data_IF_369980740078
#
_entry.id   IF_369980740078
#
_cell.length_a   1.000
_cell.length_b   1.000
_cell.length_c   1.000
_cell.angle_alpha   90.00
_cell.angle_beta   90.00
_cell.angle_gamma   90.00
#
_symmetry.space_group_name_H-M   'P 1'
#
loop_
_entity.id
_entity.type
_entity.pdbx_description
1 polymer ?
#
# COMPACT_ATOMS: atom_id res chain seq x y z
N UNK A 1 -23.23 -9.54 -63.08
CA UNK A 1 -23.94 -8.75 -61.96
C UNK A 1 -22.91 -7.90 -60.79
N UNK A 2 -23.50 -7.26 -60.48
CA UNK A 2 -22.48 -6.21 -59.47
C UNK A 2 -21.95 -6.47 -58.18
N UNK A 3 -21.38 -7.08 -57.86
CA UNK A 3 -20.98 -7.13 -56.54
C UNK A 3 -21.41 -6.17 -55.64
N UNK A 4 -22.51 -6.23 -54.90
CA UNK A 4 -22.96 -4.82 -54.00
C UNK A 4 -21.45 -5.26 -52.90
N UNK A 5 -21.31 -3.85 -52.65
CA UNK A 5 -19.95 -3.81 -51.90
C UNK A 5 -20.81 -3.48 -50.60
N UNK A 6 -20.67 -4.63 -49.29
CA UNK A 6 -21.27 -5.13 -48.05
C UNK A 6 -20.80 -4.01 -47.19
N UNK A 7 -19.58 -2.90 -47.94
CA UNK A 7 -19.17 -2.22 -46.45
C UNK A 7 -20.32 -1.03 -46.13
N UNK A 8 -20.75 -0.99 -44.81
CA UNK A 8 -21.31 -0.24 -43.81
C UNK A 8 -20.96 1.20 -44.09
N UNK A 9 -21.54 2.19 -44.55
CA UNK A 9 -21.28 3.56 -44.46
C UNK A 9 -21.86 4.19 -43.68
N UNK A 10 -21.16 4.42 -42.35
CA UNK A 10 -21.61 4.65 -41.21
C UNK A 10 -21.86 6.24 -41.23
N UNK A 11 -21.60 7.13 -42.23
CA UNK A 11 -22.10 8.23 -42.67
C UNK A 11 -23.44 8.53 -42.90
N UNK A 12 -24.26 7.14 -43.29
CA UNK A 12 -25.57 7.49 -44.10
C UNK A 12 -26.77 6.90 -43.01
N UNK A 13 -26.16 6.67 -42.11
CA UNK A 13 -26.67 5.86 -40.62
C UNK A 13 -27.45 7.54 -39.74
N UNK A 14 -28.18 7.58 -39.32
CA UNK A 14 -28.71 8.73 -38.18
C UNK A 14 -28.50 8.47 -37.32
N UNK A 15 -27.94 9.10 -36.54
CA UNK A 15 -27.22 9.38 -35.04
C UNK A 15 -28.12 8.47 -33.97
N UNK A 16 -29.42 8.19 -34.26
CA UNK A 16 -30.07 7.27 -33.07
C UNK A 16 -29.60 5.74 -33.77
N UNK A 17 -29.46 5.43 -34.84
CA UNK A 17 -28.81 3.90 -35.19
C UNK A 17 -27.51 3.89 -34.51
N UNK A 18 -26.65 4.97 -35.25
CA UNK A 18 -25.66 5.07 -34.36
C UNK A 18 -25.32 4.56 -33.37
N UNK A 19 -25.87 5.17 -32.16
CA UNK A 19 -25.51 5.50 -31.12
C UNK A 19 -26.24 3.86 -30.60
N UNK A 20 -27.27 2.98 -31.12
CA UNK A 20 -27.83 2.02 -31.06
C UNK A 20 -27.01 0.62 -31.48
N UNK A 21 -26.12 0.75 -32.26
CA UNK A 21 -25.10 0.53 -32.67
C UNK A 21 -23.72 0.30 -32.05
N UNK A 22 -23.22 1.63 -31.24
CA UNK A 22 -22.34 1.63 -30.45
C UNK A 22 -22.72 1.14 -28.76
N UNK A 23 -23.37 1.28 -28.55
CA UNK A 23 -24.17 0.88 -27.32
C UNK A 23 -24.32 -0.46 -27.23
N UNK A 24 -24.51 -0.97 -28.17
CA UNK A 24 -24.94 -2.75 -28.33
C UNK A 24 -23.04 -3.18 -28.10
N UNK A 25 -22.49 -2.54 -28.85
CA UNK A 25 -20.69 -3.30 -29.03
C UNK A 25 -20.12 -2.79 -27.37
N UNK A 26 -20.82 -1.56 -27.14
CA UNK A 26 -19.99 -0.78 -25.62
C UNK A 26 -20.41 -2.28 -24.88
N UNK A 27 -22.03 -2.33 -25.06
CA UNK A 27 -22.39 -3.96 -23.58
C UNK A 27 -22.16 -5.00 -23.83
N UNK A 28 -22.18 -5.50 -25.33
CA UNK A 28 -21.18 -7.06 -25.37
C UNK A 28 -20.00 -7.00 -25.34
N UNK A 29 -19.39 -5.92 -25.46
CA UNK A 29 -17.56 -6.15 -24.73
C UNK A 29 -17.16 -5.99 -23.31
N UNK A 30 -18.57 -5.38 -22.92
CA UNK A 30 -18.00 -4.16 -21.08
C UNK A 30 -16.64 -3.30 -21.46
N UNK A 31 -17.49 -2.80 -22.13
CA UNK A 31 -16.24 -1.83 -22.65
C UNK A 31 -16.79 -0.26 -21.90
N UNK A 32 -15.42 0.13 -21.03
CA UNK A 32 -15.68 0.94 -19.83
C UNK A 32 -14.52 2.50 -20.48
N UNK A 33 -13.53 2.27 -21.38
CA UNK A 33 -12.62 3.20 -21.48
C UNK A 33 -12.60 3.38 -22.94
N UNK A 34 -12.34 4.53 -23.60
CA UNK A 34 -11.94 4.63 -24.82
C UNK A 34 -10.92 3.77 -25.29
N UNK A 35 -9.92 3.89 -25.02
CA UNK A 35 -8.83 2.51 -25.09
C UNK A 35 -9.10 1.27 -25.08
N UNK A 36 -10.34 0.23 -24.59
CA UNK A 36 -10.81 -0.40 -24.39
C UNK A 36 -11.56 -0.48 -26.08
N UNK A 37 -12.46 0.45 -26.14
CA UNK A 37 -13.37 0.79 -27.12
C UNK A 37 -12.40 0.63 -28.45
N UNK A 38 -10.96 1.08 -28.89
CA UNK A 38 -10.11 0.89 -29.82
C UNK A 38 -9.12 0.05 -29.83
N UNK A 39 -9.19 -0.96 -28.75
CA UNK A 39 -8.52 -2.26 -29.19
C UNK A 39 -9.76 -3.18 -29.26
N UNK A 40 -10.86 -3.24 -28.72
CA UNK A 40 -12.09 -4.31 -28.98
C UNK A 40 -12.40 -4.16 -30.47
N UNK A 41 -12.14 -2.97 -30.98
CA UNK A 41 -12.42 -2.40 -32.52
C UNK A 41 -11.84 -2.93 -33.45
N UNK A 42 -10.52 -3.08 -32.82
CA UNK A 42 -9.46 -3.22 -33.72
C UNK A 42 -9.73 -4.93 -34.07
N UNK A 43 -9.95 -5.78 -32.68
CA UNK A 43 -10.33 -7.15 -33.05
C UNK A 43 -11.70 -7.74 -33.49
N UNK A 44 -12.83 -6.69 -33.47
CA UNK A 44 -13.60 -6.86 -34.49
C UNK A 44 -14.51 -5.79 -35.22
N UNK A 45 -13.45 -6.14 -36.27
CA UNK A 45 -13.55 -4.58 -37.01
C UNK A 45 -14.83 -4.68 -37.94
N UNK A 46 -15.53 -3.77 -38.43
CA UNK A 46 -16.65 -3.55 -39.08
C UNK A 46 -17.92 -3.27 -37.78
N UNK A 47 -18.27 -3.98 -36.36
CA UNK A 47 -18.85 -4.29 -35.83
C UNK A 47 -19.50 -2.62 -34.85
N UNK A 48 -18.52 -1.79 -34.92
CA UNK A 48 -19.27 -0.37 -34.52
C UNK A 48 -18.03 1.03 -35.32
N UNK A 49 -18.72 2.12 -35.53
CA UNK A 49 -17.61 3.13 -35.94
C UNK A 49 -16.76 3.59 -35.24
N UNK A 50 -15.96 3.87 -36.20
CA UNK A 50 -14.16 4.49 -35.42
C UNK A 50 -14.57 5.52 -34.60
N UNK A 51 -13.31 5.86 -33.49
CA UNK A 51 -13.25 7.21 -33.05
C UNK A 51 -13.66 8.08 -33.60
N UNK A 52 -13.16 8.34 -34.63
CA UNK A 52 -12.98 9.50 -35.66
C UNK A 52 -14.64 10.21 -36.08
N UNK A 53 -15.57 8.88 -36.60
CA UNK A 53 -16.61 9.12 -36.56
C UNK A 53 -17.69 9.39 -35.42
N UNK A 54 -17.28 9.13 -34.27
CA UNK A 54 -17.68 9.43 -32.75
C UNK A 54 -17.56 10.90 -32.96
N UNK A 55 -16.35 11.54 -32.98
CA UNK A 55 -15.42 12.58 -32.48
C UNK A 55 -16.58 13.30 -33.40
N UNK A 56 -16.74 13.08 -34.69
CA UNK A 56 -16.89 14.12 -35.94
C UNK A 56 -18.89 14.34 -35.55
N UNK A 57 -19.93 12.75 -35.32
CA UNK A 57 -21.11 13.07 -35.22
C UNK A 57 -21.68 13.66 -33.89
N UNK A 58 -20.80 13.19 -32.47
CA UNK A 58 -21.21 13.60 -31.06
C UNK A 58 -19.98 14.43 -30.33
N UNK A 59 -19.14 14.78 -31.38
CA UNK A 59 -18.37 16.04 -30.81
C UNK A 59 -17.21 14.90 -29.92
N UNK A 60 -17.53 14.29 -28.92
CA UNK A 60 -16.32 13.74 -28.21
C UNK A 60 -17.00 11.93 -27.80
N UNK A 61 -16.09 11.02 -27.38
CA UNK A 61 -16.35 9.86 -27.03
C UNK A 61 -17.45 10.61 -25.12
N UNK A 62 -17.12 11.57 -24.59
CA UNK A 62 -17.40 11.42 -23.16
C UNK A 62 -19.29 12.36 -23.58
N UNK A 63 -19.44 12.97 -24.33
CA UNK A 63 -20.70 13.55 -25.28
C UNK A 63 -21.21 12.33 -25.82
N UNK A 64 -20.86 11.38 -26.81
CA UNK A 64 -21.60 10.28 -26.80
C UNK A 64 -22.36 9.56 -25.85
N UNK A 65 -21.16 8.72 -24.38
CA UNK A 65 -22.17 8.04 -23.50
C UNK A 65 -22.71 9.14 -22.63
N UNK A 66 -22.65 10.40 -22.93
CA UNK A 66 -23.94 11.25 -22.08
C UNK A 66 -25.24 11.25 -23.23
N UNK A 67 -25.32 11.31 -24.16
CA UNK A 67 -26.86 10.72 -24.98
C UNK A 67 -27.03 9.25 -25.27
N UNK A 68 -25.76 8.60 -24.73
CA UNK A 68 -26.38 6.85 -23.74
C UNK A 68 -27.01 6.73 -22.46
N UNK A 69 -27.07 8.15 -21.97
CA UNK A 69 -27.52 8.16 -20.57
C UNK A 69 -26.30 7.11 -19.66
N UNK A 70 -25.03 7.27 -20.30
CA UNK A 70 -24.09 6.63 -19.61
C UNK A 70 -23.63 7.98 -18.62
N UNK A 71 -22.51 7.09 -17.64
CA UNK A 71 -21.79 7.88 -16.93
C UNK A 71 -20.45 8.12 -17.24
N UNK A 72 -20.30 9.20 -17.56
CA UNK A 72 -18.92 9.45 -18.28
C UNK A 72 -17.74 9.78 -16.93
N UNK A 73 -16.59 9.83 -17.40
CA UNK A 73 -15.24 10.36 -16.25
C UNK A 73 -15.24 11.42 -16.05
N UNK A 74 -15.19 11.64 -14.88
CA UNK A 74 -15.23 12.83 -14.02
C UNK A 74 -13.85 13.37 -13.86
N UNK A 75 -13.30 13.91 -14.78
CA UNK A 75 -12.12 14.28 -14.72
C UNK A 75 -11.73 14.91 -13.57
N UNK A 76 -12.42 15.95 -13.50
CA UNK A 76 -12.07 17.18 -11.94
C UNK A 76 -12.85 16.61 -10.49
N UNK A 77 -13.31 15.08 -10.53
CA UNK A 77 -14.01 14.84 -9.29
C UNK A 77 -13.28 14.80 -8.27
N UNK A 78 -12.27 15.19 -7.93
CA UNK A 78 -11.54 15.37 -6.80
C UNK A 78 -11.16 16.73 -6.37
N UNK A 79 -11.61 17.52 -7.07
CA UNK A 79 -11.99 19.18 -7.02
C UNK A 79 -12.89 19.70 -6.44
N UNK A 80 -14.17 18.60 -6.42
CA UNK A 80 -15.04 19.18 -5.40
C UNK A 80 -15.01 18.64 -4.40
N UNK A 81 -13.88 17.92 -3.79
CA UNK A 81 -13.58 17.60 -2.27
C UNK A 81 -12.90 18.55 -1.53
N UNK A 82 -13.08 18.73 -0.54
CA UNK A 82 -12.36 19.50 0.69
C UNK A 82 -10.99 18.69 0.75
N UNK A 83 -9.77 19.19 1.60
CA UNK A 83 -8.61 18.64 1.33
C UNK A 83 -8.58 17.78 2.56
N UNK A 84 -9.85 18.56 3.88
CA UNK A 84 -9.91 16.97 5.02
C UNK A 84 -10.99 15.92 4.24
N UNK A 85 -11.52 16.10 3.53
CA UNK A 85 -12.29 14.93 3.16
C UNK A 85 -12.09 14.30 2.09
N UNK A 86 -10.93 14.65 1.35
CA UNK A 86 -9.78 13.62 0.71
C UNK A 86 -8.88 12.76 1.38
N UNK A 87 -8.79 13.68 2.05
CA UNK A 87 -7.42 12.79 3.64
C UNK A 87 -8.12 11.90 4.04
N UNK A 88 -9.06 12.01 4.62
CA UNK A 88 -9.50 11.10 5.21
C UNK A 88 -10.13 9.72 4.49
N UNK A 89 -10.80 10.04 3.42
CA UNK A 89 -11.01 8.96 2.53
C UNK A 89 -9.65 8.14 2.16
N UNK A 90 -8.67 8.85 1.49
CA UNK A 90 -7.10 8.24 1.61
C UNK A 90 -6.88 7.58 2.41
N UNK A 91 -6.81 8.41 3.81
CA UNK A 91 -6.05 7.39 4.85
C UNK A 91 -7.25 6.25 5.26
N UNK A 92 -8.50 5.92 5.33
CA UNK A 92 -9.41 5.35 5.23
C UNK A 92 -9.10 4.03 4.18
N UNK A 93 -8.65 4.17 2.87
CA UNK A 93 -8.19 3.66 2.06
C UNK A 93 -7.07 2.51 2.25
N UNK A 94 -5.81 3.37 2.66
CA UNK A 94 -4.87 2.77 3.25
C UNK A 94 -4.63 2.00 4.08
N UNK A 95 -5.59 2.30 5.10
CA UNK A 95 -5.64 1.72 6.29
C UNK A 95 -6.68 0.30 6.49
N UNK A 96 -7.75 0.13 5.36
CA UNK A 96 -8.33 -1.19 4.92
C UNK A 96 -7.45 -1.81 4.58
N UNK A 97 -6.94 -1.24 3.36
CA UNK A 97 -6.07 -2.28 2.22
C UNK A 97 -4.34 -2.75 2.94
N UNK A 98 -4.45 -2.39 4.06
CA UNK A 98 -2.94 -2.17 4.96
C UNK A 98 -1.83 -1.92 3.74
N UNK A 99 -1.89 -0.53 3.16
CA UNK A 99 -1.33 0.11 2.80
C UNK A 99 0.29 0.56 2.90
N UNK A 100 1.28 0.20 2.37
CA UNK A 100 2.54 0.96 3.48
C UNK A 100 3.45 1.77 2.59
N UNK A 101 3.34 1.44 1.31
CA UNK A 101 3.88 2.33 0.53
C UNK A 101 3.35 3.19 -1.08
N UNK A 102 3.88 4.28 -1.05
CA UNK A 102 3.39 4.36 -2.39
C UNK A 102 2.99 3.99 -3.33
N UNK A 103 4.57 3.10 -3.39
CA UNK A 103 4.20 2.03 -4.73
C UNK A 103 3.36 1.06 -4.81
N UNK A 104 2.71 0.83 -3.25
CA UNK A 104 1.32 -0.28 -3.17
C UNK A 104 0.15 0.62 -3.71
N UNK A 105 -0.16 1.60 -3.16
CA UNK A 105 -1.17 2.85 -3.49
C UNK A 105 -0.99 2.68 -4.94
N UNK A 106 -0.05 2.77 -5.78
CA UNK A 106 -0.41 3.27 -7.04
C UNK A 106 -0.81 2.10 -7.45
N UNK A 107 -0.42 0.94 -7.03
CA UNK A 107 -1.08 -0.44 -7.54
C UNK A 107 -2.41 -0.99 -7.35
N UNK A 108 -2.70 -0.61 -6.32
CA UNK A 108 -3.78 -0.97 -5.34
C UNK A 108 -4.97 0.47 -5.90
N UNK A 109 -4.61 1.20 -6.11
CA UNK A 109 -5.85 2.45 -6.54
C UNK A 109 -6.26 2.23 -8.11
N UNK A 110 -5.70 1.65 -8.99
CA UNK A 110 -6.20 1.26 -10.23
C UNK A 110 -7.32 0.47 -10.06
N UNK A 111 -8.66 0.84 -10.96
CA UNK A 111 -9.88 0.29 -11.02
C UNK A 111 -10.51 0.45 -10.01
N UNK A 112 -10.10 1.06 -8.54
CA UNK A 112 -10.75 1.64 -7.46
C UNK A 112 -10.90 3.40 -7.37
N UNK A 113 -11.93 3.40 -6.59
CA UNK A 113 -12.91 5.06 -6.90
C UNK A 113 -11.69 5.85 -5.84
N UNK A 114 -10.31 5.89 -6.22
CA UNK A 114 -9.48 7.04 -5.38
C UNK A 114 -8.53 7.55 -6.29
N UNK A 115 -8.10 8.91 -5.79
CA UNK A 115 -7.19 9.38 -6.64
C UNK A 115 -6.02 8.67 -6.60
N UNK A 116 -5.33 9.20 -7.93
CA UNK A 116 -3.85 8.64 -8.15
C UNK A 116 -2.53 9.23 -7.62
N UNK A 117 -1.72 8.44 -7.46
CA UNK A 117 -0.97 9.28 -6.53
C UNK A 117 -0.78 11.04 -6.88
N UNK A 118 -0.52 10.63 -8.26
CA UNK A 118 0.06 12.78 -9.05
C UNK A 118 -1.56 13.27 -8.24
N UNK A 119 -2.55 12.76 -8.21
CA UNK A 119 -3.56 13.36 -7.86
C UNK A 119 -3.05 13.95 -6.50
N UNK A 120 -2.66 13.20 -5.45
CA UNK A 120 -2.41 13.52 -4.03
C UNK A 120 -1.11 14.51 -4.33
N UNK A 121 0.24 14.22 -5.00
CA UNK A 121 0.87 14.89 -4.90
C UNK A 121 0.53 16.52 -5.18
N UNK A 122 -0.22 16.39 -6.68
CA UNK A 122 -0.59 18.19 -6.92
C UNK A 122 -0.97 18.77 -5.59
N UNK A 123 -1.85 18.36 -4.78
CA UNK A 123 -3.08 18.37 -3.93
C UNK A 123 -2.19 18.51 -2.42
N UNK A 124 -1.42 17.74 -2.03
CA UNK A 124 -0.96 17.88 -0.81
C UNK A 124 0.61 18.58 -0.58
N UNK A 125 1.03 18.01 -1.83
CA UNK A 125 2.37 18.35 -2.05
C UNK A 125 3.10 17.33 -1.43
N UNK A 126 3.06 17.04 -0.10
CA UNK A 126 3.64 15.84 0.34
C UNK A 126 2.76 14.35 0.92
N UNK A 127 3.36 13.83 0.42
CA UNK A 127 2.03 12.63 0.38
C UNK A 127 2.88 11.31 1.50
N UNK A 128 3.82 11.52 1.99
CA UNK A 128 4.40 10.76 3.04
C UNK A 128 3.90 10.73 4.03
N UNK A 129 2.96 11.55 4.53
CA UNK A 129 1.97 11.52 5.89
C UNK A 129 0.97 10.55 5.87
N UNK A 130 0.17 10.34 4.85
CA UNK A 130 -0.56 9.28 4.02
C UNK A 130 -0.09 7.79 4.77
N UNK A 131 1.32 8.02 4.27
CA UNK A 131 1.89 6.07 4.84
C UNK A 131 2.72 6.22 5.81
N UNK A 132 2.74 7.32 6.84
CA UNK A 132 3.22 6.83 7.78
C UNK A 132 2.31 6.36 9.05
N UNK A 133 2.97 5.10 9.54
CA UNK A 133 2.38 4.40 10.61
C UNK A 133 1.79 5.74 11.78
N UNK A 134 0.72 5.77 12.06
CA UNK A 134 1.10 6.38 13.40
C UNK A 134 1.97 6.21 14.25
N UNK A 135 3.20 6.72 14.94
CA UNK A 135 4.25 6.33 15.36
C UNK A 135 4.07 5.96 16.90
N UNK A 136 3.78 4.71 16.78
CA UNK A 136 4.01 3.82 18.16
C UNK A 136 4.50 4.61 18.95
N UNK A 137 4.21 4.98 20.37
CA UNK A 137 5.20 5.92 20.67
C UNK A 137 6.37 4.81 21.13
N UNK A 138 7.59 5.40 20.70
CA UNK A 138 8.64 4.47 20.90
C UNK A 138 9.10 4.57 22.30
N UNK A 139 9.23 3.17 22.89
CA UNK A 139 9.53 3.45 24.24
C UNK A 139 11.10 4.12 24.31
N UNK A 140 10.95 5.40 25.39
CA UNK A 140 11.91 6.06 25.89
C UNK A 140 13.56 5.08 25.87
N UNK A 141 14.74 5.21 25.93
CA UNK A 141 15.24 5.12 26.23
C UNK A 141 15.36 4.16 28.00
N UNK A 142 15.14 5.07 28.90
CA UNK A 142 14.77 4.41 30.13
C UNK A 142 14.09 3.44 30.55
N UNK A 143 13.09 3.80 29.67
CA UNK A 143 11.60 2.55 29.70
C UNK A 143 12.01 1.16 29.37
N UNK A 144 12.90 1.34 28.07
CA UNK A 144 13.89 -0.33 27.20
C UNK A 144 14.62 -0.60 28.62
N UNK A 145 15.53 0.21 29.12
CA UNK A 145 16.18 -0.49 30.18
C UNK A 145 15.74 -1.12 31.43
N UNK A 146 14.33 0.01 31.91
CA UNK A 146 13.52 -0.72 32.60
C UNK A 146 12.86 -2.14 32.93
N UNK A 147 12.57 -2.41 31.15
CA UNK A 147 11.57 -3.53 30.69
C UNK A 147 12.84 -4.35 30.83
N UNK A 148 14.05 -4.03 30.38
CA UNK A 148 14.88 -5.13 30.09
C UNK A 148 15.14 -5.55 31.29
N UNK A 149 15.59 -4.84 32.83
CA UNK A 149 15.51 -4.90 33.61
C UNK A 149 14.60 -6.04 34.51
N UNK A 150 13.15 -5.74 33.94
CA UNK A 150 12.16 -6.64 34.36
C UNK A 150 11.69 -7.71 33.98
N UNK A 151 12.38 -7.96 32.39
CA UNK A 151 12.19 -8.96 31.54
C UNK A 151 13.38 -10.24 32.63
N UNK A 152 14.49 -9.81 32.31
CA UNK A 152 15.63 -10.88 33.14
C UNK A 152 15.13 -11.55 34.64
N UNK A 153 14.52 -10.49 35.48
CA UNK A 153 14.20 -10.72 36.46
C UNK A 153 12.86 -11.84 36.64
N UNK A 154 11.94 -11.82 35.39
CA UNK A 154 10.68 -12.51 35.25
C UNK A 154 11.67 -13.29 34.42
N UNK A 155 12.22 -13.98 33.99
CA UNK A 155 13.08 -14.85 33.12
C UNK A 155 14.07 -15.59 34.17
N UNK A 156 13.50 -15.28 35.38
CA UNK A 156 14.79 -15.97 36.30
C UNK A 156 16.52 -15.82 35.91
N UNK A 157 17.17 -14.83 34.89
CA UNK A 157 18.58 -15.08 34.36
C UNK A 157 19.32 -14.49 35.04
N UNK A 158 19.24 -13.76 36.33
CA UNK A 158 19.65 -13.01 37.10
C UNK A 158 21.28 -13.80 37.40
N UNK A 159 20.97 -14.76 37.66
CA UNK A 159 22.37 -15.87 37.57
C UNK A 159 23.30 -16.06 36.57
N UNK A 160 22.94 -15.81 35.54
CA UNK A 160 23.04 -16.37 34.44
C UNK A 160 23.58 -14.85 33.42
N UNK A 161 22.74 -14.14 33.50
CA UNK A 161 23.03 -12.91 32.58
C UNK A 161 22.93 -13.63 31.15
N UNK A 162 22.54 -14.42 30.25
CA UNK A 162 22.73 -15.24 29.20
C UNK A 162 22.06 -14.83 28.17
N UNK A 163 22.49 -13.46 27.36
CA UNK A 163 22.06 -13.28 26.19
C UNK A 163 21.18 -14.07 25.52
N UNK A 164 21.81 -15.16 24.80
CA UNK A 164 21.17 -16.44 23.99
C UNK A 164 19.91 -16.78 25.05
N UNK A 165 19.66 -16.91 25.94
CA UNK A 165 18.56 -17.76 26.88
C UNK A 165 17.52 -16.34 26.82
N UNK A 166 17.90 -14.92 27.17
CA UNK A 166 17.01 -14.25 27.28
C UNK A 166 16.38 -13.71 25.43
N UNK A 167 17.25 -14.08 24.47
CA UNK A 167 16.97 -14.02 23.32
C UNK A 167 15.85 -14.74 22.46
N UNK A 168 16.00 -15.85 23.28
CA UNK A 168 14.51 -17.13 22.81
C UNK A 168 13.61 -16.97 23.65
N UNK A 169 13.52 -16.54 25.16
CA UNK A 169 12.22 -16.70 26.24
C UNK A 169 11.90 -15.31 26.70
N UNK A 170 12.61 -14.09 25.72
CA UNK A 170 11.91 -12.97 26.35
C UNK A 170 10.34 -12.17 25.04
N UNK A 171 9.79 -11.54 25.86
CA UNK A 171 8.09 -11.20 25.05
C UNK A 171 8.46 -10.39 24.42
N UNK A 172 8.46 -10.39 23.19
CA UNK A 172 8.54 -9.77 21.89
C UNK A 172 7.66 -8.46 21.86
N UNK A 173 6.74 -8.50 22.57
CA UNK A 173 5.72 -7.29 22.30
C UNK A 173 5.85 -6.96 23.40
N UNK A 174 6.56 -6.87 24.58
CA UNK A 174 6.57 -6.00 25.17
C UNK A 174 8.18 -5.18 25.08
N UNK A 175 9.05 -5.82 24.17
CA UNK A 175 9.89 -4.99 24.22
C UNK A 175 11.05 -5.18 22.90
N UNK A 176 12.24 -4.77 22.16
CA UNK A 176 12.51 -5.00 20.77
C UNK A 176 13.62 -5.89 21.12
N UNK A 177 14.43 -6.79 20.03
CA UNK A 177 15.33 -7.59 20.69
C UNK A 177 16.52 -7.16 20.89
N UNK A 178 17.25 -7.80 21.91
CA UNK A 178 18.57 -7.51 22.06
C UNK A 178 19.40 -7.02 21.51
N UNK A 179 19.52 -7.60 20.11
CA UNK A 179 20.50 -7.19 18.86
C UNK A 179 20.04 -5.66 18.29
N UNK A 180 18.51 -5.06 18.34
CA UNK A 180 18.15 -4.13 18.68
C UNK A 180 18.31 -2.92 19.66
N UNK A 181 18.48 -3.09 20.97
CA UNK A 181 19.08 -2.62 21.98
C UNK A 181 20.25 -2.43 22.11
N UNK A 182 20.98 -2.95 21.56
CA UNK A 182 22.52 -2.77 21.37
C UNK A 182 22.61 -2.05 20.71
N UNK A 183 22.14 -2.14 19.21
CA UNK A 183 22.55 -1.10 18.32
C UNK A 183 21.68 0.39 18.32
N UNK A 184 20.37 0.11 19.28
CA UNK A 184 20.21 1.61 19.55
C UNK A 184 20.84 2.51 20.72
N UNK A 185 21.42 2.05 21.37
CA UNK A 185 22.26 2.24 22.41
C UNK A 185 23.60 2.85 22.52
N UNK A 186 24.51 1.64 21.45
CA UNK A 186 25.77 1.47 21.64
C UNK A 186 26.58 0.84 21.90
N UNK A 187 25.72 -0.01 23.11
CA UNK A 187 26.48 -0.58 24.20
C UNK A 187 26.58 -2.07 24.32
N UNK A 188 27.58 -2.68 24.81
CA UNK A 188 27.56 -4.49 24.71
C UNK A 188 26.53 -4.68 25.21
N UNK A 189 26.40 -6.00 25.32
CA UNK A 189 25.46 -6.67 26.41
C UNK A 189 25.68 -6.65 27.78
N UNK A 190 27.55 -7.13 28.02
CA UNK A 190 27.74 -6.54 29.59
C UNK A 190 28.03 -5.12 29.94
N UNK A 191 28.01 -4.13 29.17
CA UNK A 191 27.88 -2.74 29.55
C UNK A 191 26.22 -2.40 29.70
N UNK A 192 25.26 -3.04 29.39
CA UNK A 192 23.59 -3.16 29.33
C UNK A 192 23.36 -3.83 30.99
N UNK A 193 24.12 -4.94 31.23
CA UNK A 193 23.70 -5.78 31.96
C UNK A 193 24.07 -4.71 33.19
N UNK A 194 25.52 -4.22 33.27
CA UNK A 194 26.28 -3.49 34.84
C UNK A 194 25.02 -2.25 34.87
N UNK A 195 24.90 -1.53 33.57
CA UNK A 195 24.08 -0.67 33.68
C UNK A 195 22.45 -0.51 34.67
N UNK A 196 21.59 -1.53 33.93
CA UNK A 196 20.82 -1.59 34.79
C UNK A 196 20.74 -2.92 36.46
N UNK A 197 22.32 -2.44 36.76
CA UNK A 197 22.26 -2.64 38.00
C UNK A 197 23.05 -4.21 38.39
N UNK A 198 23.03 -4.98 37.63
CA UNK A 198 24.10 -6.22 37.57
C UNK A 198 25.40 -6.37 37.53
N UNK A 199 26.01 -7.18 38.55
CA UNK A 199 27.11 -7.55 38.79
C UNK A 199 27.50 -8.64 37.77
N UNK A 200 27.76 -8.40 36.41
CA UNK A 200 27.66 -8.96 35.38
C UNK A 200 29.22 -10.25 35.50
N UNK A 201 30.64 -8.79 35.82
CA UNK A 201 32.20 -9.96 36.23
C UNK A 201 31.64 -10.56 37.18
N UNK A 202 31.21 -10.61 38.64
CA UNK A 202 31.39 -11.90 39.46
C UNK A 202 30.62 -12.92 39.26
N UNK A 203 29.24 -12.57 37.94
CA UNK A 203 28.29 -13.79 37.58
C UNK A 203 29.67 -14.52 36.68
N UNK A 204 29.74 -13.56 35.39
CA UNK A 204 31.26 -14.37 34.88
C UNK A 204 32.02 -15.42 35.23
N UNK A 205 32.83 -14.61 36.29
CA UNK A 205 33.92 -15.47 37.13
C UNK A 205 33.54 -17.24 37.93
N UNK A 206 32.23 -16.40 38.60
CA UNK A 206 31.83 -17.91 39.24
C UNK A 206 31.15 -19.21 38.37
N UNK A 207 30.95 -18.38 37.09
CA UNK A 207 30.36 -19.48 36.09
C UNK A 207 31.78 -20.43 35.42
N UNK A 208 33.17 -19.31 35.11
CA UNK A 208 34.00 -19.38 34.85
C UNK A 208 34.77 -20.71 35.77
N UNK A 209 34.90 -20.56 37.35
CA UNK A 209 35.47 -21.26 38.34
C UNK A 209 34.55 -22.42 38.38
N UNK A 210 33.34 -22.61 38.39
CA UNK A 210 32.75 -24.02 38.32
C UNK A 210 33.04 -24.47 37.18
N UNK A 211 33.26 -24.21 36.00
CA UNK A 211 32.97 -24.92 34.76
C UNK A 211 34.56 -25.69 35.02
N UNK A 212 35.52 -25.01 34.97
CA UNK A 212 36.67 -25.31 35.39
C UNK A 212 37.01 -26.67 36.53
N UNK A 213 35.94 -26.45 37.45
CA UNK A 213 36.16 -27.55 38.29
C UNK A 213 35.24 -28.60 38.27
N UNK A 214 34.59 -28.72 37.11
CA UNK A 214 33.75 -29.93 36.91
C UNK A 214 34.87 -30.33 35.65
N UNK A 215 35.46 -29.66 34.97
CA UNK A 215 36.48 -30.36 34.17
C UNK A 215 37.62 -30.73 34.40
N UNK A 216 37.64 -31.25 35.86
CA UNK A 216 38.97 -31.51 36.72
C UNK A 216 38.49 -32.54 37.20
N UNK A 217 37.28 -33.36 37.54
CA UNK A 217 36.65 -34.62 37.66
C UNK A 217 36.15 -35.13 36.50
#
# INVERSE_FOLDING_TARGET
MKSTDNRIIWKEKNDFELLGLINRFIDKNEIVTVREYQKKLADNSGQAPSLWIINQRFGSWDKMLLSLGKKTYQRYKWDEYSDSKLEKLVKKFITDNQIRSQRRYEKKCVGENMPSLSTLKKRFQDVRPFFSSEKEKKVSDFEMMYLLKTEIERLNLEASLSRRAFEQNYDRKIMPSPSTIIRRTGKTWEELMKEIGFNYREIKIKRITKNLKQNQK
#
